data_IF_924297104860
#
_entry.id   IF_924297104860
#
_cell.length_a   1.000
_cell.length_b   1.000
_cell.length_c   1.000
_cell.angle_alpha   90.00
_cell.angle_beta   90.00
_cell.angle_gamma   90.00
#
_symmetry.space_group_name_H-M   'P 1'
#
loop_
_entity.id
_entity.type
_entity.pdbx_description
1 polymer ?
#
# COMPACT_ATOMS: atom_id res chain seq x y z
N UNK A 1 25.36 11.03 14.91
CA UNK A 1 24.90 9.76 13.91
C UNK A 1 24.82 8.31 14.48
N UNK A 2 23.65 7.49 14.68
CA UNK A 2 23.22 6.40 14.72
C UNK A 2 21.63 6.55 14.73
N UNK A 3 21.30 5.94 13.99
CA UNK A 3 19.53 5.66 13.60
C UNK A 3 19.40 4.95 12.37
N UNK A 4 20.11 4.20 11.88
CA UNK A 4 20.53 3.46 10.35
C UNK A 4 20.13 1.79 10.46
N UNK A 5 20.19 1.02 11.57
CA UNK A 5 20.45 -0.03 11.65
C UNK A 5 19.16 -1.12 12.68
N UNK A 6 17.78 -0.16 12.96
CA UNK A 6 16.64 -0.78 14.10
C UNK A 6 15.53 -1.00 13.02
N UNK A 7 15.31 -0.48 11.95
CA UNK A 7 14.32 -0.59 11.38
C UNK A 7 14.16 -1.78 10.52
N UNK A 8 15.09 -2.48 9.77
CA UNK A 8 14.93 -3.12 9.29
C UNK A 8 14.05 -4.72 9.06
N UNK A 9 13.28 -5.13 10.84
CA UNK A 9 12.89 -5.61 11.06
C UNK A 9 11.36 -5.59 11.23
N UNK A 10 11.14 -4.68 12.58
CA UNK A 10 10.08 -4.05 12.55
C UNK A 10 9.12 -3.49 11.22
N UNK A 11 9.74 -2.52 10.42
CA UNK A 11 8.93 -2.38 9.37
C UNK A 11 8.50 -3.40 8.41
N UNK A 12 9.41 -3.98 8.03
CA UNK A 12 9.21 -5.36 6.99
C UNK A 12 7.68 -6.69 7.83
N UNK A 13 7.63 -6.32 9.31
CA UNK A 13 6.55 -7.18 10.15
C UNK A 13 5.51 -6.26 9.84
N UNK A 14 5.44 -4.70 10.01
CA UNK A 14 4.23 -4.15 9.68
C UNK A 14 3.30 -4.11 8.74
N UNK A 15 4.72 -3.70 7.74
CA UNK A 15 4.10 -4.09 6.22
C UNK A 15 4.02 -5.04 5.51
N UNK A 16 4.43 -5.90 5.81
CA UNK A 16 3.62 -7.41 5.85
C UNK A 16 2.88 -7.90 6.18
N UNK A 17 1.99 -7.45 7.48
CA UNK A 17 0.49 -7.43 8.13
C UNK A 17 -0.05 -6.37 7.25
N UNK A 18 0.23 -4.74 7.13
CA UNK A 18 -0.54 -4.24 6.12
C UNK A 18 -0.66 -5.06 4.60
N UNK A 19 0.07 -5.43 3.99
CA UNK A 19 0.15 -6.18 2.52
C UNK A 19 -1.19 -7.12 3.01
N UNK A 20 -0.85 -7.90 4.09
CA UNK A 20 -2.12 -8.87 4.25
C UNK A 20 -3.53 -8.46 4.06
N UNK A 21 -3.02 -6.85 4.77
CA UNK A 21 -4.50 -6.66 5.27
C UNK A 21 -5.29 -5.89 3.35
N UNK A 22 -4.24 -5.78 2.33
CA UNK A 22 -4.67 -5.32 1.45
C UNK A 22 -4.78 -6.34 0.24
N UNK A 23 -3.92 -7.15 0.59
CA UNK A 23 -4.23 -8.94 -0.59
C UNK A 23 -4.89 -9.37 0.20
N UNK A 24 -6.12 -9.72 -0.54
CA UNK A 24 -7.48 -10.69 0.50
C UNK A 24 -7.20 -12.05 -0.38
N UNK A 25 -6.85 -12.18 -1.83
CA UNK A 25 -6.48 -13.33 -2.03
C UNK A 25 -5.54 -13.97 -1.70
N UNK A 26 -4.16 -13.04 -1.28
CA UNK A 26 -2.73 -14.13 -1.03
C UNK A 26 -2.12 -14.44 -2.24
N UNK A 27 -2.21 -13.19 -3.14
CA UNK A 27 -1.43 -13.79 -4.56
C UNK A 27 -0.31 -13.16 -4.66
N UNK A 28 0.20 -12.07 -3.37
CA UNK A 28 1.31 -11.45 -3.27
C UNK A 28 1.50 -10.25 -3.98
N UNK A 29 0.21 -9.82 -4.71
CA UNK A 29 0.05 -8.32 -5.36
C UNK A 29 -1.13 -8.07 -4.61
N UNK A 30 -1.33 -6.61 -4.90
CA UNK A 30 -2.28 -5.74 -4.69
C UNK A 30 -3.23 -5.46 -6.00
N UNK A 31 -4.47 -5.79 -6.01
CA UNK A 31 -5.00 -5.43 -7.72
C UNK A 31 -5.65 -4.15 -7.11
N UNK A 32 -6.59 -3.26 -7.84
CA UNK A 32 -7.29 -2.35 -8.15
C UNK A 32 -8.53 -2.70 -7.26
N UNK A 33 -8.96 -3.85 -6.79
CA UNK A 33 -10.22 -4.13 -6.48
C UNK A 33 -10.16 -4.02 -5.06
N UNK A 34 -9.06 -4.96 -4.43
CA UNK A 34 -8.62 -5.01 -3.16
C UNK A 34 -7.95 -3.85 -2.38
N UNK A 35 -7.15 -2.59 -2.94
CA UNK A 35 -6.78 -1.53 -2.41
C UNK A 35 -7.90 -0.84 -2.23
N UNK A 36 -9.22 -0.54 -3.31
CA UNK A 36 -10.05 0.25 -3.11
C UNK A 36 -11.14 -0.43 -1.56
N UNK A 37 -10.86 -2.12 -1.83
CA UNK A 37 -11.91 -2.73 -0.67
C UNK A 37 -10.97 -2.29 0.64
N UNK A 38 -9.67 -2.26 0.53
CA UNK A 38 -9.30 -1.94 1.98
C UNK A 38 -9.48 -0.46 2.13
N UNK A 39 -9.10 0.73 1.48
CA UNK A 39 -9.07 1.72 1.95
C UNK A 39 -10.63 2.12 2.22
N UNK A 40 -11.13 1.45 1.66
CA UNK A 40 -12.77 2.07 2.04
C UNK A 40 -13.14 1.32 3.80
N UNK A 41 -12.43 0.01 4.16
CA UNK A 41 -12.72 -0.10 5.15
C UNK A 41 -11.25 0.14 6.27
N UNK A 42 -10.05 0.93 6.34
CA UNK A 42 -9.49 1.34 6.63
C UNK A 42 -9.55 3.18 7.34
N UNK A 43 -9.92 3.77 5.93
CA UNK A 43 -10.30 5.21 5.72
C UNK A 43 -11.96 5.56 5.44
N UNK A 44 -13.15 4.80 6.34
CA UNK A 44 -14.67 5.28 6.25
C UNK A 44 -15.18 6.75 6.00
N UNK A 45 -13.76 7.01 7.11
CA UNK A 45 -14.34 8.58 6.56
C UNK A 45 -13.54 9.26 5.56
N UNK A 46 -13.00 8.86 4.80
CA UNK A 46 -11.98 9.17 3.58
C UNK A 46 -12.90 8.74 2.14
N UNK A 47 -13.43 9.15 1.95
CA UNK A 47 -14.14 8.88 0.44
C UNK A 47 -12.97 9.37 -0.73
N UNK A 48 -11.99 8.12 -0.64
CA UNK A 48 -11.35 8.27 -2.41
C UNK A 48 -12.31 7.94 -3.54
N UNK A 49 -12.53 8.92 -4.42
CA UNK A 49 -13.28 8.61 -5.62
C UNK A 49 -12.52 7.67 -6.59
N UNK A 50 -12.98 7.15 -7.22
CA UNK A 50 -12.26 6.27 -8.14
C UNK A 50 -11.37 6.87 -9.25
N UNK A 51 -10.99 7.77 -9.40
CA UNK A 51 -10.05 8.78 -10.34
C UNK A 51 -8.64 9.09 -9.49
N UNK A 52 -9.30 8.99 -8.22
CA UNK A 52 -7.66 9.20 -6.97
C UNK A 52 -7.12 7.88 -6.63
N UNK A 53 -8.02 6.75 -6.73
CA UNK A 53 -7.58 5.54 -6.81
C UNK A 53 -6.78 5.25 -7.68
N UNK A 54 -7.71 5.12 -8.84
CA UNK A 54 -6.60 5.08 -10.55
C UNK A 54 -5.37 5.79 -9.97
N UNK A 55 -5.40 7.29 -9.54
CA UNK A 55 -4.05 7.71 -9.74
C UNK A 55 -3.12 7.14 -8.86
N UNK A 56 -3.27 7.10 -7.75
CA UNK A 56 -2.87 6.28 -6.95
C UNK A 56 -2.14 5.01 -7.61
N UNK A 57 -3.17 4.19 -7.80
CA UNK A 57 -2.31 3.14 -8.78
C UNK A 57 -1.34 3.17 -9.68
N UNK A 58 -1.89 4.16 -10.94
CA UNK A 58 -1.19 5.04 -11.56
C UNK A 58 0.15 5.18 -11.14
N UNK A 59 0.23 6.18 -10.65
CA UNK A 59 1.50 6.59 -9.86
C UNK A 59 2.66 5.74 -8.84
N UNK A 60 2.17 4.55 -8.56
CA UNK A 60 2.36 3.43 -7.77
C UNK A 60 2.78 2.31 -9.03
N UNK A 61 2.09 1.74 -9.90
CA UNK A 61 2.16 1.38 -10.26
C UNK A 61 3.59 1.05 -11.93
N UNK A 62 4.57 1.11 -11.56
CA UNK A 62 5.65 1.40 -12.49
C UNK A 62 5.95 0.47 -13.69
N UNK A 63 5.58 -0.88 -12.80
CA UNK A 63 5.59 -1.99 -14.20
C UNK A 63 4.69 -1.79 -15.01
N UNK A 64 3.36 -1.14 -14.80
CA UNK A 64 2.35 -1.10 -15.70
C UNK A 64 1.61 -2.24 -15.61
N UNK A 65 1.86 -3.04 -14.94
CA UNK A 65 0.94 -4.42 -14.72
C UNK A 65 -0.46 -4.88 -14.55
N UNK A 66 -1.01 -3.31 -13.91
CA UNK A 66 -1.95 -2.90 -13.41
C UNK A 66 -2.67 -3.09 -11.85
N UNK A 67 -1.49 -4.20 -11.40
CA UNK A 67 -1.01 -4.35 -9.77
C UNK A 67 0.18 -3.79 -9.26
N UNK A 68 -0.23 -4.14 -7.75
CA UNK A 68 0.88 -3.75 -6.57
C UNK A 68 1.57 -4.52 -6.29
N UNK A 69 3.19 -4.77 -6.86
CA UNK A 69 3.62 -5.59 -5.82
C UNK A 69 4.04 -5.05 -4.22
N UNK A 70 4.88 -6.13 -3.53
CA UNK A 70 5.47 -5.46 -2.39
C UNK A 70 6.22 -4.44 -2.77
N UNK A 71 7.25 -4.67 -3.80
CA UNK A 71 8.04 -3.35 -3.58
C UNK A 71 7.59 -2.02 -4.11
N UNK A 72 6.57 -2.29 -5.02
CA UNK A 72 5.57 -1.23 -5.21
C UNK A 72 4.86 -0.64 -4.19
N UNK A 73 4.33 -1.48 -2.97
CA UNK A 73 3.75 -0.65 -2.27
C UNK A 73 5.08 -0.11 -1.40
N UNK A 74 5.63 -0.60 -0.67
CA UNK A 74 7.05 -0.05 -0.01
C UNK A 74 7.10 1.29 -0.47
N UNK A 75 8.08 1.45 -1.87
CA UNK A 75 7.99 2.48 -1.89
C UNK A 75 7.42 3.74 -2.39
N UNK A 76 6.10 3.36 -2.87
CA UNK A 76 5.36 4.49 -2.94
C UNK A 76 3.96 4.82 -2.20
N UNK A 77 3.28 3.42 -1.89
CA UNK A 77 2.25 3.44 -0.60
C UNK A 77 2.40 4.07 0.92
N UNK A 78 3.62 3.01 1.31
CA UNK A 78 3.58 3.71 2.11
C UNK A 78 4.27 4.63 3.12
N UNK A 79 4.71 5.67 2.23
CA UNK A 79 5.03 6.81 2.59
C UNK A 79 3.62 7.83 2.34
N UNK A 80 2.72 7.78 1.47
CA UNK A 80 1.62 8.34 1.20
C UNK A 80 0.50 7.54 3.00
N UNK A 81 0.76 6.63 2.92
CA UNK A 81 -0.50 6.14 4.12
C UNK A 81 0.51 6.60 5.80
N UNK A 82 1.51 6.84 5.95
CA UNK A 82 2.63 7.30 7.18
C UNK A 82 2.33 9.01 7.12
N UNK A 83 1.78 9.56 5.77
CA UNK A 83 1.33 10.53 5.54
C UNK A 83 -0.06 11.42 6.66
N UNK A 84 -0.62 10.30 6.75
CA UNK A 84 -2.30 10.68 6.93
C UNK A 84 -2.24 10.87 8.15
N UNK A 85 -1.45 10.43 9.14
CA UNK A 85 -1.58 10.16 10.59
C UNK A 85 -1.21 11.72 11.06
#
# INVERSE_FOLDING_TARGET
MAASANRSSAMKDDLQKEFRLFDTNNDGFIDKNELKLVLKKLLPKFKLPDDEIKRMISNVDRNNDGKIDYHEFMESIYPQLSTIQ
#
